data_IF_991056748309
#
_entry.id   IF_991056748309
#
_cell.length_a   1.000
_cell.length_b   1.000
_cell.length_c   1.000
_cell.angle_alpha   90.00
_cell.angle_beta   90.00
_cell.angle_gamma   90.00
#
_symmetry.space_group_name_H-M   'P 1'
#
loop_
_entity.id
_entity.type
_entity.pdbx_description
1 polymer ?
#
# COMPACT_ATOMS: atom_id res chain seq x y z
N UNK A 1 -14.52 -10.92 -9.08
CA UNK A 1 -14.66 -9.65 -9.51
C UNK A 1 -13.91 -8.70 -9.10
N UNK A 2 -13.53 -8.65 -7.46
CA UNK A 2 -12.57 -7.60 -7.11
C UNK A 2 -11.36 -7.54 -7.60
N UNK A 3 -10.76 -8.36 -8.06
CA UNK A 3 -9.23 -8.61 -8.59
C UNK A 3 -8.84 -8.17 -9.95
N UNK A 4 -10.39 -8.56 -10.46
CA UNK A 4 -10.18 -7.90 -12.15
C UNK A 4 -10.22 -6.38 -12.38
N UNK A 5 -11.03 -6.01 -11.36
CA UNK A 5 -11.20 -4.63 -11.26
C UNK A 5 -9.77 -3.70 -10.92
N UNK A 6 -9.32 -3.63 -9.99
CA UNK A 6 -7.78 -3.39 -10.02
C UNK A 6 -6.83 -3.98 -10.66
N UNK A 7 -6.49 -5.02 -11.66
CA UNK A 7 -5.89 -5.28 -12.90
C UNK A 7 -6.58 -4.45 -13.78
N UNK A 8 -7.59 -4.78 -14.07
CA UNK A 8 -8.05 -3.46 -15.43
C UNK A 8 -7.80 -2.17 -14.68
N UNK A 9 -7.79 -1.48 -13.91
CA UNK A 9 -7.49 0.29 -13.67
C UNK A 9 -6.18 0.69 -13.77
N UNK A 10 -5.33 -0.53 -13.55
CA UNK A 10 -3.80 -0.66 -13.67
C UNK A 10 -3.26 -0.73 -15.33
N UNK A 11 -4.18 -1.50 -16.21
CA UNK A 11 -3.89 -1.50 -17.93
C UNK A 11 -3.98 -0.33 -18.44
N UNK A 12 -5.35 0.51 -17.86
CA UNK A 12 -5.94 1.72 -18.18
C UNK A 12 -4.81 3.21 -17.74
N UNK A 13 -4.37 2.93 -16.60
CA UNK A 13 -3.34 4.01 -16.06
C UNK A 13 -2.12 3.80 -17.31
N UNK A 14 -1.57 2.45 -17.07
CA UNK A 14 -0.65 2.51 -18.27
C UNK A 14 -0.71 2.75 -19.61
N UNK A 15 -1.93 2.19 -19.89
CA UNK A 15 -2.58 3.22 -21.99
C UNK A 15 -2.67 4.59 -21.49
N UNK A 16 -2.84 5.11 -20.61
CA UNK A 16 -1.96 6.78 -20.01
C UNK A 16 -0.95 7.15 -19.90
N UNK A 17 -0.15 6.44 -20.81
CA UNK A 17 1.40 6.74 -20.06
C UNK A 17 1.70 7.06 -18.61
N UNK A 18 1.12 6.52 -17.78
CA UNK A 18 1.27 6.40 -15.99
C UNK A 18 2.59 5.74 -15.93
N UNK A 19 3.54 5.88 -15.07
CA UNK A 19 4.58 4.30 -14.79
C UNK A 19 3.56 4.22 -13.59
N UNK A 20 2.98 3.02 -13.54
CA UNK A 20 2.17 1.96 -12.62
C UNK A 20 3.25 1.18 -11.71
N UNK A 21 3.01 1.48 -10.60
CA UNK A 21 3.50 0.52 -9.85
C UNK A 21 2.56 -0.53 -8.86
N UNK A 22 2.83 -1.57 -8.61
CA UNK A 22 1.92 -2.35 -7.92
C UNK A 22 2.32 -3.42 -6.51
N UNK A 23 2.10 -2.51 -5.84
CA UNK A 23 2.64 -2.75 -4.35
C UNK A 23 2.12 -3.75 -3.99
N UNK A 24 3.45 -4.76 -2.96
CA UNK A 24 2.45 -6.08 -1.96
C UNK A 24 2.83 -5.20 -0.55
N UNK A 25 2.22 -6.02 -0.30
CA UNK A 25 2.16 -5.55 1.63
C UNK A 25 2.82 -6.97 1.95
N UNK A 26 3.30 -6.72 3.27
CA UNK A 26 3.77 -7.83 4.36
C UNK A 26 2.46 -8.97 4.55
N UNK A 27 2.94 -10.20 4.27
CA UNK A 27 2.55 -11.39 3.96
C UNK A 27 1.69 -11.53 3.22
N UNK A 28 1.74 -10.18 1.90
CA UNK A 28 0.58 -11.07 1.35
C UNK A 28 1.02 -11.85 0.07
N UNK A 29 0.79 -12.97 -0.43
CA UNK A 29 1.52 -14.50 -1.00
C UNK A 29 1.35 -14.22 -2.33
N UNK A 30 2.88 -14.59 -3.43
CA UNK A 30 3.67 -15.06 -2.93
C UNK A 30 4.98 -14.10 -2.17
N UNK A 31 4.52 -13.19 -2.72
CA UNK A 31 6.15 -11.91 -2.41
C UNK A 31 6.16 -10.79 -1.57
N UNK A 32 5.34 -11.16 -0.78
CA UNK A 32 5.28 -10.44 0.69
C UNK A 32 5.41 -11.28 1.65
N UNK A 33 5.79 -12.73 1.60
CA UNK A 33 5.96 -13.64 2.62
C UNK A 33 7.79 -13.86 2.71
N UNK A 34 8.53 -12.81 2.54
CA UNK A 34 9.97 -13.06 2.65
C UNK A 34 10.28 -11.79 3.66
N UNK A 35 10.99 -12.54 4.88
CA UNK A 35 12.12 -11.86 5.86
C UNK A 35 12.98 -12.23 5.78
N UNK A 36 13.98 -11.47 6.69
CA UNK A 36 15.39 -11.74 6.58
C UNK A 36 15.75 -12.70 7.81
N UNK A 37 15.28 -12.59 8.81
CA UNK A 37 15.91 -14.16 9.67
C UNK A 37 14.48 -14.37 10.11
N UNK A 38 13.24 -14.56 9.77
CA UNK A 38 11.86 -15.53 10.00
C UNK A 38 11.25 -15.79 8.92
N UNK A 39 10.65 -16.92 9.06
CA UNK A 39 9.71 -17.70 8.01
C UNK A 39 8.29 -17.77 8.13
N UNK A 40 7.42 -17.56 6.90
CA UNK A 40 6.17 -17.90 7.34
C UNK A 40 5.33 -18.89 8.23
N UNK A 41 5.99 -19.91 8.48
CA UNK A 41 5.52 -20.97 9.35
C UNK A 41 5.96 -20.63 11.02
N UNK A 42 6.82 -19.39 11.37
CA UNK A 42 6.72 -18.62 12.31
C UNK A 42 5.48 -17.78 13.09
N UNK A 43 5.21 -17.91 14.36
CA UNK A 43 4.11 -17.12 14.41
C UNK A 43 4.74 -15.50 15.07
N UNK A 44 5.73 -15.44 15.06
CA UNK A 44 6.14 -13.70 15.16
C UNK A 44 6.07 -13.45 13.18
N UNK A 45 6.42 -13.89 12.51
CA UNK A 45 6.44 -13.38 11.30
C UNK A 45 5.47 -13.07 10.77
N UNK A 46 3.86 -13.27 11.03
CA UNK A 46 2.41 -12.65 11.63
C UNK A 46 2.20 -11.97 12.37
N UNK A 47 2.86 -11.33 13.32
CA UNK A 47 2.92 -10.48 14.32
C UNK A 47 2.61 -9.32 13.97
N UNK A 48 1.86 -8.70 12.99
CA UNK A 48 1.71 -7.52 12.37
C UNK A 48 0.10 -6.79 12.09
N UNK A 49 0.01 -5.16 11.68
CA UNK A 49 -1.33 -5.00 11.54
C UNK A 49 -0.64 -4.40 10.43
N UNK A 50 -2.42 -3.43 10.38
CA UNK A 50 -1.97 -1.95 9.11
C UNK A 50 -1.21 -1.30 10.05
N UNK A 51 -0.88 -0.80 11.26
CA UNK A 51 0.26 -0.37 11.99
C UNK A 51 1.02 -0.33 10.96
N UNK A 52 2.04 -1.49 10.78
CA UNK A 52 3.03 -2.10 10.17
C UNK A 52 3.20 -1.52 9.00
N UNK A 53 1.96 -1.51 7.95
CA UNK A 53 1.40 -1.79 6.91
C UNK A 53 1.70 -0.36 6.80
N UNK A 54 1.46 0.97 7.58
CA UNK A 54 1.89 2.44 7.09
C UNK A 54 3.26 2.98 7.35
N UNK A 55 3.67 2.20 9.06
CA UNK A 55 4.55 2.57 9.79
C UNK A 55 6.19 2.19 8.60
N UNK A 56 6.25 1.22 7.52
CA UNK A 56 7.34 0.37 7.17
C UNK A 56 7.42 -0.08 5.79
N UNK A 57 6.06 -0.41 5.50
CA UNK A 57 5.70 -1.00 4.08
C UNK A 57 5.47 -0.09 2.97
N UNK A 58 4.34 1.35 3.32
CA UNK A 58 4.25 2.27 2.54
C UNK A 58 6.06 3.30 2.82
N UNK A 59 6.38 3.47 3.42
CA UNK A 59 7.81 4.36 3.31
C UNK A 59 8.95 3.79 2.73
N UNK A 60 8.64 2.21 2.71
CA UNK A 60 9.68 1.78 1.82
C UNK A 60 9.39 0.97 0.77
N UNK A 61 8.11 1.35 0.11
CA UNK A 61 7.66 1.43 -1.27
C UNK A 61 7.97 2.50 -1.47
N UNK A 62 7.12 3.44 -1.13
CA UNK A 62 7.58 4.94 -1.63
C UNK A 62 9.28 5.70 -1.93
N UNK A 63 9.87 5.23 -1.32
CA UNK A 63 11.22 5.51 -1.03
C UNK A 63 11.87 4.64 -2.53
N UNK A 64 11.39 3.46 -2.35
CA UNK A 64 11.68 2.99 -3.61
C UNK A 64 11.21 3.36 -4.80
N UNK A 65 10.01 3.58 -4.87
CA UNK A 65 9.65 3.94 -6.40
C UNK A 65 10.74 5.42 -6.88
N UNK A 66 10.52 6.11 -5.73
CA UNK A 66 11.29 7.53 -5.93
C UNK A 66 12.32 7.47 -6.14
N UNK A 67 13.66 6.49 -5.57
CA UNK A 67 14.82 6.34 -6.34
C UNK A 67 15.03 6.20 -7.57
N UNK A 68 14.26 4.65 -7.36
CA UNK A 68 14.19 4.04 -9.30
C UNK A 68 14.01 5.15 -10.18
N UNK A 69 12.62 5.81 -10.26
CA UNK A 69 12.32 6.82 -11.28
C UNK A 69 13.11 7.96 -11.45
N UNK A 70 14.00 8.17 -10.75
CA UNK A 70 14.61 9.12 -10.52
C UNK A 70 16.23 8.63 -11.34
N UNK A 71 16.61 7.70 -11.17
CA UNK A 71 17.63 6.74 -11.54
C UNK A 71 17.27 6.47 -13.44
N UNK A 72 15.83 6.52 -13.76
CA UNK A 72 15.52 6.20 -15.01
C UNK A 72 15.06 7.32 -15.95
N UNK A 73 14.62 8.84 -15.23
CA UNK A 73 14.67 9.88 -15.92
C UNK A 73 16.14 10.15 -16.25
N UNK A 74 16.58 10.19 -17.33
CA UNK A 74 18.02 10.59 -17.53
C UNK A 74 18.55 12.25 -17.35
N UNK A 75 17.68 12.53 -16.54
CA UNK A 75 18.24 14.04 -16.11
C UNK A 75 19.45 13.86 -14.92
N UNK A 76 19.87 12.89 -15.42
CA UNK A 76 21.75 13.79 -14.51
C UNK A 76 22.34 14.57 -15.31
N UNK A 77 21.58 15.76 -15.75
CA UNK A 77 22.31 17.08 -16.54
C UNK A 77 22.40 17.53 -15.03
N UNK A 78 23.59 18.14 -14.22
CA UNK A 78 23.82 18.71 -13.10
C UNK A 78 23.29 20.67 -13.16
N UNK A 79 21.19 20.46 -12.75
CA UNK A 79 20.93 21.22 -12.47
C UNK A 79 21.51 22.10 -10.86
N UNK A 80 22.15 23.58 -10.73
CA UNK A 80 22.25 23.75 -9.52
C UNK A 80 21.22 23.47 -8.59
N UNK A 81 21.77 23.10 -7.27
CA UNK A 81 20.74 22.79 -6.04
C UNK A 81 19.85 23.58 -5.50
N UNK A 82 18.86 24.11 -6.33
CA UNK A 82 17.95 24.70 -5.76
C UNK A 82 16.68 24.71 -6.29
N UNK A 83 15.91 23.68 -6.83
CA UNK A 83 14.58 22.88 -7.09
C UNK A 83 14.66 21.28 -6.99
N UNK A 84 15.04 20.78 -5.76
CA UNK A 84 14.65 19.38 -5.59
C UNK A 84 13.27 18.57 -6.25
N UNK A 85 13.09 18.80 -7.32
CA UNK A 85 12.09 18.43 -8.13
C UNK A 85 11.36 16.57 -7.32
N UNK A 86 10.60 17.48 -6.28
CA UNK A 86 9.56 15.88 -5.59
C UNK A 86 8.58 15.16 -6.11
N UNK A 87 9.07 13.86 -6.42
CA UNK A 87 8.55 12.76 -7.54
C UNK A 87 6.80 12.90 -6.74
N UNK A 88 6.34 13.22 -7.44
CA UNK A 88 5.26 13.06 -7.35
C UNK A 88 3.79 12.21 -7.24
N UNK A 89 3.49 11.12 -6.43
CA UNK A 89 2.80 9.81 -6.74
C UNK A 89 1.47 10.08 -6.19
N UNK A 90 0.38 9.10 -7.27
CA UNK A 90 -1.02 8.95 -6.63
C UNK A 90 -1.11 8.07 -6.24
N UNK A 91 -1.38 7.45 -5.27
CA UNK A 91 -1.82 6.11 -4.54
C UNK A 91 -3.39 6.15 -4.89
N UNK A 92 -3.10 5.30 -5.08
CA UNK A 92 -4.71 4.24 -5.31
C UNK A 92 -5.21 3.22 -3.94
N UNK A 93 -5.97 3.10 -3.18
CA UNK A 93 -5.67 2.03 -2.02
C UNK A 93 -7.13 1.56 -2.29
N UNK A 94 -7.49 0.44 -1.96
CA UNK A 94 -8.59 -0.37 -1.85
C UNK A 94 -8.64 -0.77 -0.22
N UNK A 95 -10.28 -0.24 0.72
CA UNK A 95 -10.34 -0.80 1.91
C UNK A 95 -9.20 -0.66 2.65
N UNK A 96 -8.70 -1.82 3.73
CA UNK A 96 -7.79 -1.60 4.56
C UNK A 96 -6.26 -1.11 4.00
N UNK A 97 -6.27 -0.68 2.82
CA UNK A 97 -4.51 0.16 2.61
C UNK A 97 -4.97 1.91 2.78
N UNK A 98 -5.98 1.66 2.87
CA UNK A 98 -6.54 3.77 3.75
C UNK A 98 -6.49 3.47 5.10
N UNK A 99 -6.55 2.62 5.87
CA UNK A 99 -5.68 2.43 7.08
C UNK A 99 -4.11 2.35 7.41
N UNK A 100 -3.65 1.87 6.30
CA UNK A 100 -1.73 1.94 6.00
C UNK A 100 -1.61 3.34 5.64
N UNK A 101 -2.49 4.16 5.02
CA UNK A 101 -1.94 5.25 4.60
C UNK A 101 -2.07 6.16 5.61
N UNK A 102 -3.51 6.65 6.24
CA UNK A 102 -3.74 6.98 7.33
C UNK A 102 -2.59 7.28 8.74
N UNK A 103 -2.17 5.74 9.07
CA UNK A 103 -0.76 5.33 10.13
C UNK A 103 0.62 6.38 9.24
N UNK A 104 0.60 6.17 8.10
CA UNK A 104 1.60 6.75 6.81
C UNK A 104 1.77 8.30 7.25
N UNK A 105 0.63 9.16 7.48
CA UNK A 105 0.38 10.33 7.23
C UNK A 105 0.88 11.05 8.76
N UNK A 106 0.33 10.00 9.76
CA UNK A 106 -0.02 10.30 11.35
C UNK A 106 1.98 10.00 11.72
N UNK A 107 2.80 8.89 11.16
CA UNK A 107 3.88 8.75 11.76
C UNK A 107 4.96 9.41 10.93
N UNK A 108 5.10 9.55 9.90
CA UNK A 108 5.42 10.08 9.08
C UNK A 108 5.03 11.01 7.67
N UNK A 109 4.94 12.43 8.74
CA UNK A 109 4.48 13.48 7.76
C UNK A 109 4.95 13.91 6.36
N UNK A 110 6.58 13.50 6.31
CA UNK A 110 7.27 13.98 5.34
C UNK A 110 7.18 13.33 4.34
N UNK A 111 6.32 12.09 4.40
CA UNK A 111 5.79 11.96 2.85
C UNK A 111 5.00 12.25 1.97
N UNK A 112 4.15 13.31 3.18
CA UNK A 112 2.86 14.08 2.48
C UNK A 112 2.87 15.13 1.18
N UNK A 113 4.68 15.44 0.43
CA UNK A 113 5.47 15.85 0.09
C UNK A 113 5.38 15.17 -1.60
N UNK A 114 5.27 14.30 -1.21
CA UNK A 114 6.09 12.90 -2.05
C UNK A 114 4.19 12.31 -3.01
N UNK A 115 3.06 12.63 -2.06
CA UNK A 115 1.56 12.39 -2.52
C UNK A 115 0.75 13.19 -3.11
N UNK A 116 0.55 13.63 -4.47
CA UNK A 116 -0.23 14.19 -5.05
C UNK A 116 -1.56 13.95 -4.85
N UNK A 117 -1.83 13.09 -4.43
CA UNK A 117 -3.53 12.26 -4.03
C UNK A 117 -3.79 11.14 -3.81
N UNK A 118 -4.49 10.59 -2.77
CA UNK A 118 -5.12 9.20 -2.61
C UNK A 118 -6.31 9.37 -2.93
N UNK A 119 -6.25 8.44 -4.23
CA UNK A 119 -7.65 7.68 -4.43
C UNK A 119 -8.01 6.57 -3.47
N UNK A 120 -8.79 6.82 -2.52
CA UNK A 120 -9.35 5.69 -1.97
C UNK A 120 -10.63 5.15 -2.18
N UNK A 121 -10.56 3.56 -2.49
CA UNK A 121 -11.78 2.72 -2.78
C UNK A 121 -11.95 1.89 -1.31
N UNK A 122 -13.82 2.28 -1.47
CA UNK A 122 -14.11 1.61 -0.11
C UNK A 122 -13.25 1.94 1.20
N UNK A 123 -12.91 3.34 1.62
CA UNK A 123 -12.09 3.63 2.51
C UNK A 123 -12.57 2.75 4.00
N UNK A 124 -11.72 2.13 4.87
CA UNK A 124 -12.26 1.82 6.32
C UNK A 124 -11.19 2.69 6.82
N UNK A 125 -12.11 3.30 8.17
CA UNK A 125 -11.16 4.13 8.88
C UNK A 125 -11.78 3.56 10.44
N UNK A 126 -12.87 3.57 10.61
CA UNK A 126 -13.39 2.88 11.68
C UNK A 126 -14.48 1.96 11.49
N UNK A 127 -14.86 0.84 12.35
CA UNK A 127 -15.80 -0.64 12.07
C UNK A 127 -16.47 -0.27 13.06
N UNK A 128 -16.70 0.80 13.77
CA UNK A 128 -17.18 1.14 15.01
C UNK A 128 -18.87 1.12 14.82
N UNK A 129 -19.64 -0.01 15.07
CA UNK A 129 -21.24 -0.67 15.25
C UNK A 129 -21.45 -0.64 13.61
N UNK A 130 -20.62 -0.63 12.62
CA UNK A 130 -20.80 -1.08 11.13
C UNK A 130 -20.93 -2.62 11.10
N UNK A 131 -20.38 -3.63 11.70
CA UNK A 131 -20.48 -4.75 11.76
C UNK A 131 -20.61 -5.50 13.18
N UNK A 132 -22.05 -6.08 13.23
CA UNK A 132 -22.25 -6.64 14.20
C UNK A 132 -22.84 -8.01 13.79
N UNK A 133 -21.72 -9.01 13.93
CA UNK A 133 -22.53 -10.51 13.75
C UNK A 133 -22.90 -11.08 14.70
N UNK A 134 -24.10 -11.55 14.62
CA UNK A 134 -24.53 -12.28 15.98
C UNK A 134 -23.72 -13.90 15.82
N UNK A 135 -24.17 -14.36 17.08
CA UNK A 135 -23.60 -15.39 16.82
C UNK A 135 -24.09 -16.79 16.15
N UNK A 136 -24.96 -16.87 15.35
CA UNK A 136 -25.60 -17.43 14.22
C UNK A 136 -25.16 -17.28 13.13
N UNK A 137 -24.50 -16.00 12.56
CA UNK A 137 -23.96 -15.49 11.51
C UNK A 137 -22.22 -15.66 11.63
N UNK A 138 -21.71 -15.70 12.44
CA UNK A 138 -20.38 -15.73 12.88
C UNK A 138 -20.31 -17.45 12.70
N UNK A 139 -20.92 -18.61 13.21
CA UNK A 139 -21.20 -19.96 13.21
C UNK A 139 -21.54 -20.54 11.62
N UNK A 140 -22.41 -19.79 10.90
CA UNK A 140 -22.33 -19.79 9.12
C UNK A 140 -21.50 -19.38 8.44
N UNK A 141 -21.05 -18.31 8.61
CA UNK A 141 -19.65 -17.86 7.90
C UNK A 141 -18.22 -19.05 8.08
N UNK A 142 -18.32 -19.40 9.59
CA UNK A 142 -17.25 -20.05 9.84
C UNK A 142 -16.99 -21.80 9.37
N UNK A 143 -18.22 -22.05 8.77
CA UNK A 143 -18.08 -23.36 7.91
C UNK A 143 -17.35 -22.46 6.27
N UNK A 144 -17.06 -21.37 5.99
CA UNK A 144 -16.58 -21.38 4.69
C UNK A 144 -15.13 -20.78 5.13
N UNK A 145 -14.51 -20.68 6.36
CA UNK A 145 -13.18 -20.40 6.97
C UNK A 145 -12.70 -21.60 6.96
N UNK A 146 -11.58 -22.15 6.48
CA UNK A 146 -11.11 -23.28 6.63
C UNK A 146 -9.96 -23.12 7.70
#
# INVERSE_FOLDING_TARGET
MELESMCRTGFQLHRRHYDVWLANLRGSAPHGRHHLELTDVMLEFWRYSFHEHGAYDLPAIIDHIVEHTKRGSGSVEQLPQQELETQQILLIGHSQAFNAFLVLCALQPRYQQHIALMQALAPLSQLHEQVRFDARQVRNIMKFVK
#
